data_IF_488212600824
#
_entry.id   IF_488212600824
#
_cell.length_a   1.000
_cell.length_b   1.000
_cell.length_c   1.000
_cell.angle_alpha   90.00
_cell.angle_beta   90.00
_cell.angle_gamma   90.00
#
_symmetry.space_group_name_H-M   'P 1'
#
loop_
_entity.id
_entity.type
_entity.pdbx_description
1 polymer ?
#
# COMPACT_ATOMS: atom_id res chain seq x y z
N UNK A 1 -28.83 25.33 7.36
CA UNK A 1 -29.43 24.37 6.73
C UNK A 1 -27.40 23.89 5.73
N UNK A 2 -27.34 23.29 6.20
CA UNK A 2 -25.71 22.19 5.74
C UNK A 2 -26.27 21.75 4.63
N UNK A 3 -25.00 22.69 3.70
CA UNK A 3 -25.53 22.41 2.21
C UNK A 3 -24.74 21.36 1.72
N UNK A 4 -25.37 20.05 1.82
CA UNK A 4 -25.20 18.62 1.28
C UNK A 4 -23.90 19.35 -0.20
N UNK A 5 -22.66 19.69 0.11
CA UNK A 5 -22.02 19.75 -1.11
C UNK A 5 -21.40 18.66 -1.04
N UNK A 6 -21.93 17.56 -1.80
CA UNK A 6 -20.70 15.91 -2.62
C UNK A 6 -20.19 16.96 -3.48
N UNK A 7 -19.54 17.48 -3.12
CA UNK A 7 -18.35 17.80 -3.86
C UNK A 7 -17.28 16.57 -4.49
N UNK A 8 -17.61 15.80 -5.31
CA UNK A 8 -16.60 14.86 -5.77
C UNK A 8 -15.18 15.06 -5.18
N UNK A 9 -14.66 14.78 -4.65
CA UNK A 9 -13.57 14.87 -4.25
C UNK A 9 -12.58 13.99 -4.83
N UNK A 10 -11.91 14.77 -6.17
CA UNK A 10 -10.91 13.80 -7.12
C UNK A 10 -9.90 13.59 -5.90
N UNK A 11 -10.21 12.45 -5.40
CA UNK A 11 -9.16 11.51 -4.64
C UNK A 11 -8.17 10.81 -5.56
N UNK A 12 -6.77 11.99 -5.81
CA UNK A 12 -5.94 10.84 -6.33
C UNK A 12 -5.71 10.02 -5.39
N UNK A 13 -6.01 9.41 -4.85
CA UNK A 13 -5.59 7.75 -4.30
C UNK A 13 -4.42 7.07 -4.75
N UNK A 14 -3.54 7.97 -4.92
CA UNK A 14 -2.07 7.43 -4.72
C UNK A 14 -2.01 6.29 -3.65
N UNK A 15 -2.31 5.04 -4.19
CA UNK A 15 -2.49 3.78 -3.96
C UNK A 15 -1.47 3.56 -2.43
N UNK A 16 -2.03 3.61 -1.22
CA UNK A 16 -1.18 3.17 0.20
C UNK A 16 -0.82 1.93 -0.01
N UNK A 17 0.91 1.95 -0.13
CA UNK A 17 1.55 0.90 -0.42
C UNK A 17 1.81 0.33 1.32
N UNK A 18 1.63 -0.86 1.40
CA UNK A 18 2.09 -1.83 2.71
C UNK A 18 2.83 -2.65 2.69
N UNK A 19 3.59 -3.20 3.09
CA UNK A 19 4.46 -4.59 3.36
C UNK A 19 3.46 -5.31 4.76
N UNK A 20 3.67 -7.08 4.35
CA UNK A 20 2.63 -7.65 4.79
C UNK A 20 2.96 -7.57 6.63
N UNK A 21 2.07 -7.74 7.47
CA UNK A 21 2.27 -7.78 9.16
C UNK A 21 2.41 -6.37 9.43
N UNK A 22 2.29 -5.32 8.44
CA UNK A 22 1.95 -3.60 9.30
C UNK A 22 0.69 -3.87 9.95
N UNK A 23 0.56 -2.60 10.76
CA UNK A 23 -1.22 -2.06 10.61
C UNK A 23 -1.11 -1.16 9.90
N UNK A 24 -2.43 -0.83 9.90
CA UNK A 24 -3.40 0.65 9.25
C UNK A 24 -1.98 2.02 9.71
N UNK A 25 -2.00 1.58 10.88
CA UNK A 25 -1.07 2.61 11.73
C UNK A 25 0.30 3.07 10.41
N UNK A 26 0.84 2.11 10.28
CA UNK A 26 2.29 1.69 9.25
C UNK A 26 1.84 2.61 7.99
N UNK A 27 0.51 2.66 7.40
CA UNK A 27 -0.02 3.30 6.11
C UNK A 27 -0.28 4.26 5.89
N UNK A 28 0.49 5.13 5.32
CA UNK A 28 0.28 6.30 4.83
C UNK A 28 -0.76 6.99 3.80
N UNK A 29 -1.68 7.71 4.65
CA UNK A 29 -2.59 7.94 3.92
C UNK A 29 -2.79 9.10 2.82
N UNK A 30 -3.35 9.15 1.71
CA UNK A 30 -3.33 10.06 1.07
C UNK A 30 -3.56 11.97 1.51
N UNK A 31 -2.83 12.93 0.83
CA UNK A 31 -2.76 14.52 1.59
C UNK A 31 -3.69 14.72 1.00
N UNK A 32 -4.98 15.24 1.26
CA UNK A 32 -5.61 16.68 1.31
C UNK A 32 -5.35 17.94 1.36
N UNK A 33 -5.88 18.94 0.77
CA UNK A 33 -5.26 20.47 0.26
C UNK A 33 -6.53 21.02 1.67
N UNK A 34 -7.44 20.61 1.70
CA UNK A 34 -8.25 20.80 2.45
C UNK A 34 -9.48 20.31 3.45
N UNK A 35 -8.37 19.41 4.62
CA UNK A 35 -8.48 18.86 5.23
C UNK A 35 -7.66 17.30 5.70
N UNK A 36 -8.44 16.16 6.37
CA UNK A 36 -6.86 15.44 6.51
C UNK A 36 -7.60 13.91 6.87
N UNK A 37 -7.28 12.75 6.45
CA UNK A 37 -7.43 11.28 6.30
C UNK A 37 -7.18 10.81 7.52
N UNK A 38 -7.97 9.91 7.95
CA UNK A 38 -7.83 8.75 9.34
C UNK A 38 -8.12 7.19 9.09
N UNK A 39 -7.15 6.65 9.62
CA UNK A 39 -8.02 4.91 9.24
C UNK A 39 -9.34 5.42 10.79
N UNK A 40 -10.13 4.21 10.41
CA UNK A 40 -11.30 4.38 11.18
C UNK A 40 -10.44 3.25 12.54
N UNK A 41 -9.91 2.49 11.59
CA UNK A 41 -9.69 1.58 13.15
C UNK A 41 -7.78 1.28 12.53
N UNK A 42 -6.76 1.78 13.01
CA UNK A 42 -5.34 1.61 13.04
C UNK A 42 -4.68 0.60 12.67
N UNK A 43 -5.17 -0.34 14.43
CA UNK A 43 -4.71 -1.25 14.83
C UNK A 43 -4.87 -2.85 14.08
N UNK A 44 -6.17 -2.46 12.42
CA UNK A 44 -6.39 -3.72 11.66
C UNK A 44 -5.10 -3.72 10.72
N UNK A 45 -4.61 -4.92 10.82
CA UNK A 45 -4.04 -5.51 9.93
C UNK A 45 -3.90 -4.99 8.05
N UNK A 46 -2.96 -4.80 7.89
CA UNK A 46 -3.48 -4.62 6.05
C UNK A 46 -3.55 -5.75 5.34
N UNK A 47 -3.63 -6.79 6.04
CA UNK A 47 -4.26 -8.48 5.36
C UNK A 47 -3.43 -8.87 4.76
N UNK A 48 -3.88 -9.91 3.61
CA UNK A 48 -2.54 -10.46 2.79
C UNK A 48 -2.73 -9.77 1.39
N UNK A 49 -1.96 -10.40 0.49
CA UNK A 49 -1.65 -10.03 -0.63
C UNK A 49 -1.94 -9.55 -1.67
N UNK A 50 -2.08 -8.31 -2.40
CA UNK A 50 -2.80 -7.38 -3.18
C UNK A 50 -3.95 -6.42 -2.68
N UNK A 51 -5.06 -5.90 -3.44
CA UNK A 51 -6.14 -5.22 -2.76
C UNK A 51 -6.64 -5.61 -1.92
N UNK A 52 -6.57 -4.48 -0.45
CA UNK A 52 -7.40 -4.82 0.26
C UNK A 52 -7.94 -3.58 0.65
N UNK A 53 -9.28 -3.71 1.58
CA UNK A 53 -9.97 -1.79 1.01
C UNK A 53 -10.39 -1.89 2.80
N UNK A 54 -9.85 -0.47 3.44
CA UNK A 54 -10.18 -0.53 5.19
C UNK A 54 -10.77 1.00 5.11
N UNK A 55 -11.72 0.99 5.91
CA UNK A 55 -12.72 2.10 5.59
C UNK A 55 -11.56 3.75 6.64
N UNK A 56 -11.79 5.25 6.15
CA UNK A 56 -11.22 6.02 6.53
C UNK A 56 -12.03 7.12 6.43
N UNK A 57 -11.55 7.95 7.55
CA UNK A 57 -12.68 9.02 7.35
C UNK A 57 -11.54 10.21 7.34
N UNK A 58 -12.60 11.29 6.03
CA UNK A 58 -12.48 12.54 5.96
C UNK A 58 -12.54 13.40 6.63
N UNK A 59 -11.51 14.20 7.11
CA UNK A 59 -12.25 15.28 8.44
C UNK A 59 -11.84 17.06 7.07
N UNK A 60 -13.19 17.53 7.14
CA UNK A 60 -12.90 18.78 6.15
C UNK A 60 -12.34 19.44 7.34
N UNK A 61 -11.30 20.62 6.97
CA UNK A 61 -10.53 21.88 8.13
C UNK A 61 -11.85 22.38 8.35
N UNK A 62 -12.98 23.02 7.32
CA UNK A 62 -14.34 24.10 7.74
C UNK A 62 -15.13 23.18 8.41
N UNK A 63 -15.18 22.17 9.52
CA UNK A 63 -16.18 21.45 10.26
C UNK A 63 -17.27 22.65 10.20
N UNK A 64 -17.76 23.67 10.36
CA UNK A 64 -18.96 24.33 10.14
C UNK A 64 -19.65 24.36 8.91
N UNK A 65 -19.12 24.29 7.94
CA UNK A 65 -19.90 24.00 7.02
C UNK A 65 -19.80 22.81 6.20
N UNK A 66 -18.83 21.91 6.83
CA UNK A 66 -18.57 20.67 5.66
C UNK A 66 -19.23 19.40 6.73
N UNK A 67 -19.61 17.92 6.21
CA UNK A 67 -19.36 17.19 7.35
C UNK A 67 -18.27 16.47 7.17
N UNK A 68 -17.78 15.64 7.85
CA UNK A 68 -17.06 14.34 7.59
C UNK A 68 -17.57 13.15 6.54
N UNK A 69 -16.33 12.70 6.02
CA UNK A 69 -17.06 11.40 5.25
C UNK A 69 -16.23 10.29 5.66
N UNK A 70 -16.61 9.58 5.11
CA UNK A 70 -16.49 7.75 5.75
C UNK A 70 -16.25 7.45 4.24
N UNK A 71 -14.75 6.56 3.79
CA UNK A 71 -15.03 5.80 3.00
C UNK A 71 -13.57 5.08 2.62
N UNK A 72 -13.93 3.45 1.82
CA UNK A 72 -13.45 2.50 2.05
C UNK A 72 -11.89 3.26 1.22
N UNK A 73 -10.49 2.96 1.23
CA UNK A 73 -9.66 2.90 0.82
C UNK A 73 -8.78 1.82 0.27
N UNK A 74 -7.95 2.05 -0.97
CA UNK A 74 -7.72 0.43 -1.05
C UNK A 74 -6.17 0.59 -0.37
N UNK A 75 -5.56 -0.39 -0.31
CA UNK A 75 -4.14 -0.45 0.29
C UNK A 75 -3.22 -1.88 -0.20
N UNK A 76 -2.26 -1.38 -1.26
CA UNK A 76 -2.11 -2.48 -1.57
C UNK A 76 -1.07 -3.07 -1.38
N UNK A 77 -0.91 -4.47 -0.58
CA UNK A 77 0.32 -5.18 0.00
C UNK A 77 1.32 -5.90 -0.96
N UNK A 78 2.34 -5.26 -0.80
CA UNK A 78 3.99 -5.93 -2.34
C UNK A 78 3.92 -7.16 -1.93
N UNK A 79 4.90 -7.30 -2.80
CA UNK A 79 5.80 -8.75 -2.69
C UNK A 79 5.18 -9.64 -3.78
N UNK A 80 4.21 -9.78 -4.39
CA UNK A 80 4.15 -10.40 -5.76
C UNK A 80 4.57 -9.60 -7.03
N UNK A 81 5.56 -10.06 -7.55
CA UNK A 81 6.34 -9.26 -8.54
C UNK A 81 5.66 -9.88 -9.94
N UNK A 82 5.14 -10.94 -9.95
CA UNK A 82 4.73 -11.42 -11.35
C UNK A 82 3.23 -11.03 -11.39
N UNK A 83 2.48 -11.03 -9.90
CA UNK A 83 0.77 -10.99 -10.38
C UNK A 83 0.31 -11.76 -10.76
N UNK A 84 0.47 -13.00 -9.75
CA UNK A 84 0.05 -14.45 -10.06
C UNK A 84 -0.92 -14.65 -8.90
N UNK A 85 -0.66 -13.49 -8.10
CA UNK A 85 -1.49 -14.03 -6.32
C UNK A 85 -0.71 -14.53 -5.50
N UNK A 86 0.71 -14.81 -5.40
CA UNK A 86 1.01 -15.59 -4.21
C UNK A 86 2.91 -15.35 -4.18
N UNK A 87 2.88 -15.06 -2.93
CA UNK A 87 4.12 -14.55 -3.13
C UNK A 87 5.17 -16.05 -2.85
N UNK A 88 6.00 -15.95 -4.10
CA UNK A 88 6.99 -17.62 -3.86
C UNK A 88 8.40 -17.30 -4.72
N UNK A 89 8.90 -18.00 -4.65
CA UNK A 89 10.57 -18.24 -5.39
C UNK A 89 10.28 -17.69 -7.04
N UNK A 90 9.26 -17.80 -7.92
CA UNK A 90 8.95 -17.38 -8.71
C UNK A 90 9.53 -15.37 -9.04
N UNK A 91 8.69 -15.07 -7.59
CA UNK A 91 9.23 -13.28 -7.69
C UNK A 91 10.59 -13.25 -6.99
N UNK A 92 11.13 -13.87 -6.19
CA UNK A 92 12.23 -13.93 -6.18
C UNK A 92 13.29 -13.99 -7.33
N UNK A 93 13.15 -15.00 -8.03
CA UNK A 93 13.36 -14.93 -9.46
C UNK A 93 13.68 -13.74 -10.45
N UNK A 94 12.43 -13.12 -10.40
CA UNK A 94 12.08 -12.02 -11.27
C UNK A 94 13.50 -10.90 -10.47
N UNK A 95 13.57 -10.56 -9.29
CA UNK A 95 14.10 -9.52 -8.83
C UNK A 95 15.28 -10.42 -8.91
N UNK A 96 15.73 -11.13 -8.63
CA UNK A 96 17.45 -11.54 -9.13
C UNK A 96 17.94 -11.31 -10.58
N UNK A 97 17.05 -11.52 -11.74
CA UNK A 97 17.24 -11.24 -12.97
C UNK A 97 17.40 -9.42 -12.90
N UNK A 98 16.53 -9.12 -11.89
CA UNK A 98 16.79 -7.33 -12.10
C UNK A 98 17.97 -6.97 -11.97
N UNK A 99 18.35 -6.92 -10.48
CA UNK A 99 19.80 -7.06 -9.67
C UNK A 99 20.81 -7.23 -10.93
N UNK A 100 20.68 -8.89 -11.88
CA UNK A 100 21.62 -9.29 -12.73
C UNK A 100 21.99 -8.38 -13.74
N UNK A 101 21.39 -7.46 -14.07
CA UNK A 101 20.44 -6.32 -15.74
C UNK A 101 20.27 -7.81 -16.30
N UNK A 102 19.60 -8.82 -15.99
CA UNK A 102 19.11 -9.60 -17.37
C UNK A 102 17.67 -9.27 -17.49
N UNK A 103 16.87 -8.82 -16.77
CA UNK A 103 15.46 -8.47 -17.18
C UNK A 103 15.22 -7.33 -16.09
N UNK A 104 14.88 -6.39 -17.25
CA UNK A 104 14.56 -4.70 -16.10
C UNK A 104 12.60 -5.30 -15.91
N UNK A 105 12.59 -4.69 -14.78
CA UNK A 105 11.15 -4.94 -14.10
C UNK A 105 10.26 -3.62 -14.58
N UNK A 106 9.59 -3.53 -14.94
CA UNK A 106 8.47 -2.41 -15.15
C UNK A 106 7.97 -1.82 -13.93
N UNK A 107 7.48 -0.43 -14.12
CA UNK A 107 7.83 0.45 -12.83
C UNK A 107 6.78 -0.41 -11.54
N UNK A 108 5.68 -1.29 -12.33
CA UNK A 108 4.23 -1.77 -11.20
C UNK A 108 4.83 -2.78 -10.59
N UNK A 109 5.59 -3.68 -11.66
CA UNK A 109 6.54 -5.07 -10.99
C UNK A 109 8.01 -4.35 -9.69
N UNK A 110 8.49 -3.33 -10.58
CA UNK A 110 9.98 -2.56 -9.80
C UNK A 110 8.76 -2.39 -8.58
N UNK A 111 8.02 -1.44 -7.91
CA UNK A 111 7.16 -1.17 -6.66
C UNK A 111 7.00 -2.52 -6.29
N UNK A 112 6.31 -3.43 -6.79
CA UNK A 112 6.04 -4.77 -5.22
C UNK A 112 7.39 -5.21 -5.53
N UNK A 113 8.58 -5.16 -5.76
CA UNK A 113 9.68 -5.40 -5.86
C UNK A 113 10.65 -5.14 -4.36
N UNK A 114 10.25 -3.40 -4.20
CA UNK A 114 10.83 -2.87 -3.14
C UNK A 114 9.87 -3.03 -2.17
N UNK A 115 10.36 -3.87 -1.09
CA UNK A 115 9.40 -4.55 0.31
C UNK A 115 9.44 -4.15 1.47
N UNK A 116 11.35 -3.05 0.86
CA UNK A 116 11.63 -2.19 2.34
C UNK A 116 11.59 -0.68 2.38
N UNK A 117 10.95 -0.11 1.05
CA UNK A 117 10.26 0.91 0.46
C UNK A 117 11.21 2.03 0.58
N UNK A 118 12.92 1.30 0.79
CA UNK A 118 14.18 2.35 0.25
C UNK A 118 13.99 2.87 -0.65
N UNK A 119 13.42 2.55 -1.55
CA UNK A 119 13.63 2.79 -3.16
C UNK A 119 14.50 2.52 -4.14
N UNK A 120 15.32 1.48 -3.71
CA UNK A 120 16.48 0.22 -4.51
C UNK A 120 15.94 -1.08 -4.03
N UNK A 121 16.20 -1.86 -5.20
CA UNK A 121 15.62 -3.13 -5.61
C UNK A 121 17.25 -3.74 -5.54
N UNK A 122 16.91 -4.62 -4.50
CA UNK A 122 18.19 -5.29 -4.29
C UNK A 122 18.24 -6.69 -3.39
N UNK A 123 19.59 -6.93 -3.05
CA UNK A 123 19.56 -8.66 -2.36
C UNK A 123 18.42 -8.47 -0.88
N UNK A 124 18.20 -7.32 -0.03
CA UNK A 124 17.97 -7.31 0.82
C UNK A 124 16.20 -7.43 1.28
N UNK A 125 15.39 -6.88 -0.61
CA UNK A 125 14.44 -7.54 -0.60
C UNK A 125 14.59 -9.12 -1.04
N UNK A 126 15.42 -9.51 -1.45
CA UNK A 126 15.12 -11.16 -1.61
C UNK A 126 14.91 -11.70 -0.71
N UNK A 127 15.57 -11.05 0.40
CA UNK A 127 16.03 -11.46 1.92
C UNK A 127 14.37 -11.36 2.61
N UNK A 128 13.75 -10.69 2.24
CA UNK A 128 12.56 -10.25 3.21
C UNK A 128 11.82 -10.80 2.28
N UNK A 129 11.40 -11.63 1.18
CA UNK A 129 10.38 -12.24 0.48
C UNK A 129 11.44 -13.41 0.84
N UNK A 130 12.32 -14.32 0.87
CA UNK A 130 12.37 -15.39 0.84
C UNK A 130 11.89 -15.76 2.61
N UNK A 131 12.14 -14.65 3.31
CA UNK A 131 12.08 -14.79 4.72
C UNK A 131 10.13 -15.11 5.30
N UNK A 132 9.48 -13.97 4.69
CA UNK A 132 8.19 -14.09 4.14
C UNK A 132 7.67 -16.20 3.79
N UNK A 133 8.30 -16.38 2.34
CA UNK A 133 8.35 -17.66 1.61
C UNK A 133 8.46 -18.98 2.83
N UNK A 134 9.41 -18.47 3.62
CA UNK A 134 9.74 -19.64 4.79
C UNK A 134 8.68 -19.40 5.83
N UNK A 135 7.48 -18.46 6.07
CA UNK A 135 6.94 -18.29 7.69
C UNK A 135 8.11 -18.00 8.68
N UNK A 136 9.17 -17.38 8.18
CA UNK A 136 10.34 -17.03 9.21
C UNK A 136 9.96 -15.72 10.04
N UNK A 137 9.74 -14.88 9.25
CA UNK A 137 9.31 -13.57 8.62
C UNK A 137 8.55 -13.25 7.88
N UNK A 138 7.16 -12.58 8.55
CA UNK A 138 6.30 -12.59 7.29
C UNK A 138 6.60 -11.17 7.16
N UNK A 139 6.70 -10.52 5.63
CA UNK A 139 6.97 -9.60 5.06
C UNK A 139 6.13 -8.41 5.39
#
# INVERSE_FOLDING_TARGET
MKIIAQKTLTIYVNSSYAIYGQTLADVTLPTADDGTWAWEDDTLSVGDVGNNTFAATYTPEDTDNYNTLSQDLTVTLLGDINFDGKINVTDIVKIAAHIKGKKILDKTAARAADVNGDSSIDVTDIIMIAAHIKGKKLL
#
